data_IF_578841193476
#
_entry.id   IF_578841193476
#
_cell.length_a   1.000
_cell.length_b   1.000
_cell.length_c   1.000
_cell.angle_alpha   90.00
_cell.angle_beta   90.00
_cell.angle_gamma   90.00
#
_symmetry.space_group_name_H-M   'P 1'
#
loop_
_entity.id
_entity.type
_entity.pdbx_description
1 polymer ?
#
# COMPACT_ATOMS: atom_id res chain seq x y z
N UNK A 1 49.63 -21.24 -2.52
CA UNK A 1 48.85 -20.47 -1.53
C UNK A 1 47.93 -19.34 -2.24
N UNK A 2 48.60 -18.35 -3.01
CA UNK A 2 47.54 -17.83 -3.63
C UNK A 2 46.86 -17.97 -4.36
N UNK A 3 46.41 -19.62 -4.62
CA UNK A 3 45.30 -20.06 -5.25
C UNK A 3 44.01 -20.09 -4.44
N UNK A 4 44.32 -21.02 -3.19
CA UNK A 4 43.62 -20.76 -1.92
C UNK A 4 42.82 -20.10 -1.23
N UNK A 5 43.75 -18.71 -1.39
CA UNK A 5 43.49 -17.32 -1.13
C UNK A 5 42.22 -16.78 -1.81
N UNK A 6 42.78 -16.97 -3.36
CA UNK A 6 41.43 -16.37 -4.70
C UNK A 6 40.61 -17.03 -4.47
N UNK A 7 40.19 -18.21 -4.06
CA UNK A 7 39.11 -19.03 -3.84
C UNK A 7 38.32 -19.13 -2.95
N UNK A 8 38.67 -18.51 -1.54
CA UNK A 8 38.25 -18.18 -0.20
C UNK A 8 37.60 -16.77 -0.17
N UNK A 9 38.52 -15.94 -1.01
CA UNK A 9 37.85 -14.18 -1.37
C UNK A 9 36.65 -14.47 -1.78
N UNK A 10 36.86 -15.18 -3.32
CA UNK A 10 35.57 -15.38 -4.25
C UNK A 10 34.48 -16.36 -3.39
N UNK A 11 34.37 -16.77 -2.53
CA UNK A 11 33.26 -17.71 -2.05
C UNK A 11 32.89 -16.60 -0.88
N UNK A 12 33.55 -16.01 -0.16
CA UNK A 12 32.93 -14.73 0.93
C UNK A 12 32.03 -13.64 -0.21
N UNK A 13 32.92 -13.05 -1.34
CA UNK A 13 31.81 -12.07 -1.86
C UNK A 13 30.48 -12.89 -2.52
N UNK A 14 30.67 -14.11 -2.86
CA UNK A 14 29.42 -14.74 -3.15
C UNK A 14 28.28 -14.75 -2.14
N UNK A 15 29.16 -14.89 -0.93
CA UNK A 15 27.85 -15.55 0.55
C UNK A 15 27.40 -13.81 0.51
N UNK A 16 28.36 -12.45 0.07
CA UNK A 16 27.87 -11.56 0.50
C UNK A 16 26.80 -10.96 -0.36
N UNK A 17 26.84 -11.31 -1.65
CA UNK A 17 25.64 -11.02 -2.67
C UNK A 17 24.87 -12.16 -2.55
N UNK A 18 24.62 -13.02 -2.28
CA UNK A 18 23.58 -14.11 -1.59
C UNK A 18 22.33 -13.19 -0.63
N UNK A 19 23.78 -12.45 0.69
CA UNK A 19 23.34 -12.19 2.00
C UNK A 19 22.06 -10.98 1.48
N UNK A 20 23.10 -10.26 0.62
CA UNK A 20 22.33 -8.97 0.25
C UNK A 20 20.87 -8.79 -0.60
N UNK A 21 21.10 -9.91 -1.29
CA UNK A 21 20.03 -10.44 -2.02
C UNK A 21 18.78 -10.90 -1.47
N UNK A 22 19.08 -11.86 -0.58
CA UNK A 22 18.06 -12.49 0.26
C UNK A 22 17.57 -11.09 1.34
N UNK A 23 18.55 -10.32 1.69
CA UNK A 23 18.10 -9.27 2.68
C UNK A 23 17.45 -8.09 1.70
N UNK A 24 17.76 -7.59 0.46
CA UNK A 24 16.30 -6.91 0.00
C UNK A 24 15.31 -7.96 -0.86
N UNK A 25 14.77 -9.02 -1.20
CA UNK A 25 13.79 -9.41 -0.78
C UNK A 25 12.89 -9.72 0.05
N UNK A 26 13.72 -9.76 1.26
CA UNK A 26 12.71 -9.56 2.69
C UNK A 26 12.77 -8.19 2.77
N UNK A 27 13.42 -7.12 2.66
CA UNK A 27 13.00 -5.30 2.48
C UNK A 27 11.85 -4.86 1.95
N UNK A 28 11.42 -5.72 0.11
CA UNK A 28 10.89 -5.35 -0.42
C UNK A 28 9.15 -5.99 0.07
N UNK A 29 9.81 -6.42 1.43
CA UNK A 29 8.53 -6.05 2.17
C UNK A 29 7.28 -5.23 1.49
N UNK A 30 6.18 -5.45 1.27
CA UNK A 30 5.35 -4.81 0.62
C UNK A 30 4.72 -4.12 1.47
N UNK A 31 5.33 -2.99 1.23
CA UNK A 31 4.67 -1.72 2.16
C UNK A 31 3.31 -1.89 3.03
N UNK A 32 3.34 -1.98 4.17
CA UNK A 32 1.85 -2.25 4.93
C UNK A 32 0.91 -1.26 4.32
N UNK A 33 0.35 -2.05 3.39
CA UNK A 33 -0.50 -1.51 3.37
C UNK A 33 -1.74 -1.74 3.66
N UNK A 34 -2.20 -0.81 5.21
CA UNK A 34 -3.50 -0.66 5.52
C UNK A 34 -4.37 -0.29 4.50
N UNK A 35 -5.35 -1.41 4.43
CA UNK A 35 -6.52 -1.28 3.54
C UNK A 35 -7.83 -0.87 3.92
N UNK A 36 -8.23 0.18 3.18
CA UNK A 36 -9.45 0.54 4.18
C UNK A 36 -10.59 0.66 3.27
N UNK A 37 -11.75 0.46 4.20
CA UNK A 37 -12.97 -0.41 3.23
C UNK A 37 -13.84 1.47 3.34
N UNK A 38 -14.10 1.59 2.23
CA UNK A 38 -15.08 2.70 2.53
C UNK A 38 -16.55 2.56 1.78
N UNK A 39 -17.55 2.68 2.60
CA UNK A 39 -19.03 2.35 2.21
C UNK A 39 -19.70 3.87 2.35
N UNK A 40 -20.41 4.34 1.69
CA UNK A 40 -21.56 5.17 1.46
C UNK A 40 -23.01 4.65 1.50
N UNK A 41 -23.47 4.88 2.30
CA UNK A 41 -25.13 4.58 2.57
C UNK A 41 -26.32 5.52 1.85
N UNK A 42 -27.62 4.92 1.40
CA UNK A 42 -28.38 5.59 0.98
C UNK A 42 -28.91 7.30 1.17
N UNK A 43 -28.26 7.62 2.85
CA UNK A 43 -28.61 8.66 3.24
C UNK A 43 -27.05 9.46 3.32
N UNK A 44 -26.32 9.18 2.55
CA UNK A 44 -25.21 9.94 2.38
C UNK A 44 -23.89 9.87 3.71
N UNK A 45 -24.07 9.00 4.33
CA UNK A 45 -23.28 8.51 5.19
C UNK A 45 -22.17 8.16 4.68
N UNK A 46 -20.95 7.94 5.21
CA UNK A 46 -19.45 7.33 4.95
C UNK A 46 -19.10 6.64 6.22
N UNK A 47 -18.60 5.46 6.23
CA UNK A 47 -18.40 4.36 6.88
C UNK A 47 -16.85 4.21 6.78
N UNK A 48 -16.06 4.11 7.21
CA UNK A 48 -14.80 3.69 7.00
C UNK A 48 -14.57 2.57 8.09
N UNK A 49 -14.02 1.43 7.38
CA UNK A 49 -13.64 0.30 8.35
C UNK A 49 -15.17 -0.35 9.06
N UNK A 50 -16.84 -0.15 8.55
CA UNK A 50 -17.40 -0.03 9.19
C UNK A 50 -17.61 0.88 10.57
N UNK A 51 -17.16 2.19 10.65
CA UNK A 51 -17.26 2.98 12.05
C UNK A 51 -17.71 4.43 11.34
N UNK A 52 -18.61 5.40 11.39
CA UNK A 52 -18.71 6.28 10.99
C UNK A 52 -17.87 7.27 10.64
N UNK A 53 -17.58 7.51 9.53
CA UNK A 53 -16.57 8.46 9.22
C UNK A 53 -17.19 9.89 8.34
N UNK A 54 -15.94 10.80 7.81
CA UNK A 54 -16.25 12.35 7.52
C UNK A 54 -15.97 12.26 6.31
N UNK A 55 -15.99 13.26 5.20
CA UNK A 55 -15.11 13.30 3.92
C UNK A 55 -13.72 13.55 3.70
N UNK A 56 -13.17 14.43 4.79
CA UNK A 56 -12.14 15.03 5.35
C UNK A 56 -11.22 13.88 5.75
N UNK A 57 -11.76 12.73 6.26
CA UNK A 57 -10.90 11.85 6.46
C UNK A 57 -10.94 10.89 5.49
N UNK A 58 -11.69 11.08 4.11
CA UNK A 58 -11.49 10.07 3.35
C UNK A 58 -10.49 10.68 2.41
N UNK A 59 -10.81 12.01 2.08
CA UNK A 59 -9.49 12.70 1.72
C UNK A 59 -8.33 12.56 2.25
N UNK A 60 -8.07 12.10 3.74
CA UNK A 60 -6.78 12.35 4.07
C UNK A 60 -5.83 11.09 4.26
N UNK A 61 -7.05 10.04 4.01
CA UNK A 61 -6.78 8.77 3.99
C UNK A 61 -6.28 8.17 2.26
N UNK A 62 -7.32 9.00 1.13
CA UNK A 62 -6.68 8.40 0.03
C UNK A 62 -5.53 9.62 -0.59
N UNK A 63 -5.10 10.62 -0.20
CA UNK A 63 -4.53 11.24 0.02
C UNK A 63 -2.78 10.49 0.47
N UNK A 64 -2.48 9.63 1.24
CA UNK A 64 -1.66 8.64 1.38
C UNK A 64 -1.73 7.34 0.02
N UNK A 65 -0.40 7.44 -0.74
CA UNK A 65 -0.35 6.83 -1.11
C UNK A 65 0.01 5.51 -1.32
N UNK A 66 0.25 5.13 0.11
CA UNK A 66 0.60 3.63 1.15
C UNK A 66 -0.44 2.85 1.23
N UNK A 67 -1.61 3.77 1.22
CA UNK A 67 -2.95 2.70 1.63
C UNK A 67 -3.27 2.33 0.25
N UNK A 68 -4.12 1.09 0.67
CA UNK A 68 -5.11 0.66 -0.79
C UNK A 68 -6.76 0.84 0.12
N UNK A 69 -7.51 1.44 -1.38
CA UNK A 69 -8.51 2.02 -0.98
C UNK A 69 -9.85 0.72 -1.72
N UNK A 70 -10.92 0.52 -1.10
CA UNK A 70 -12.18 -0.17 -1.75
C UNK A 70 -12.97 0.84 -1.42
N UNK A 71 -13.65 1.01 -2.29
CA UNK A 71 -14.77 2.39 -1.93
C UNK A 71 -16.12 1.25 -3.01
N UNK A 72 -17.69 1.13 -2.31
CA UNK A 72 -18.38 0.54 -2.47
C UNK A 72 -19.94 1.68 -1.94
N UNK A 73 -20.43 2.12 -3.09
CA UNK A 73 -21.49 3.34 -3.34
C UNK A 73 -23.21 2.42 -3.37
N UNK A 74 -23.80 2.46 -2.30
CA UNK A 74 -25.49 2.38 -2.27
C UNK A 74 -25.74 3.04 -3.71
N UNK A 75 -26.64 2.71 -4.42
CA UNK A 75 -26.86 3.33 -5.40
C UNK A 75 -27.77 4.63 -5.56
N UNK A 76 -28.70 4.70 -4.37
CA UNK A 76 -29.01 6.24 -4.16
C UNK A 76 -27.93 6.95 -3.22
N UNK A 77 -26.63 7.09 -3.09
CA UNK A 77 -26.28 7.74 -2.70
C UNK A 77 -25.32 8.85 -3.61
N UNK A 78 -25.54 10.13 -3.36
CA UNK A 78 -25.05 11.25 -4.03
C UNK A 78 -23.59 11.71 -3.69
N UNK A 79 -23.27 11.30 -2.73
CA UNK A 79 -21.99 11.90 -2.44
C UNK A 79 -20.35 11.45 -3.52
N UNK A 80 -20.12 11.89 -3.66
CA UNK A 80 -18.86 11.49 -4.81
C UNK A 80 -17.20 12.25 -4.87
N UNK A 81 -16.17 11.37 -4.64
CA UNK A 81 -14.86 11.98 -4.40
C UNK A 81 -14.36 12.03 -5.22
N UNK A 82 -13.23 13.49 -5.66
CA UNK A 82 -12.28 13.06 -6.48
C UNK A 82 -10.99 13.29 -6.07
N UNK A 83 -10.34 12.57 -6.25
CA UNK A 83 -8.71 12.42 -5.63
C UNK A 83 -7.61 12.71 -6.80
N UNK A 84 -6.52 13.40 -6.77
CA UNK A 84 -6.00 14.15 -7.49
C UNK A 84 -5.04 13.27 -8.39
N UNK A 85 -4.54 12.15 -7.58
CA UNK A 85 -3.90 10.75 -8.13
C UNK A 85 -4.74 9.65 -8.64
N UNK A 86 -5.69 9.36 -8.01
CA UNK A 86 -6.90 8.19 -7.92
C UNK A 86 -7.82 8.64 -8.39
N UNK A 87 -8.28 9.53 -9.49
CA UNK A 87 -9.49 9.56 -10.28
C UNK A 87 -10.69 10.00 -9.34
N UNK A 88 -11.70 10.20 -10.12
CA UNK A 88 -13.03 10.64 -9.26
C UNK A 88 -13.76 9.12 -9.32
N UNK A 89 -14.35 9.07 -8.20
CA UNK A 89 -15.32 8.56 -7.92
C UNK A 89 -16.50 8.84 -7.33
N UNK A 90 -16.97 9.01 -8.58
CA UNK A 90 -18.14 9.72 -8.98
C UNK A 90 -19.02 9.00 -10.54
N UNK A 91 -19.28 7.60 -10.45
CA UNK A 91 -20.26 7.45 -11.63
C UNK A 91 -21.98 8.01 -10.75
#
# INVERSE_FOLDING_TARGET
MLKRLLIAILSAAAAIVLLAFAASLFLDGTPNQASYEVYVDAQNRIFINGERGTEDRVYDLAGDMTIDFQFERHPDSTLGFCFRYRGCYRD
#
